data_IF_626405052892
#
_entry.id   IF_626405052892
#
_cell.length_a   1.000
_cell.length_b   1.000
_cell.length_c   1.000
_cell.angle_alpha   90.00
_cell.angle_beta   90.00
_cell.angle_gamma   90.00
#
_symmetry.space_group_name_H-M   'P 1'
#
loop_
_entity.id
_entity.type
_entity.pdbx_description
1 polymer ?
#
# COMPACT_ATOMS: atom_id res chain seq x y z
N UNK A 1 2.77 -24.86 9.95
CA UNK A 1 2.62 -23.99 9.44
C UNK A 1 3.52 -23.26 7.93
N UNK A 2 2.89 -23.58 6.83
CA UNK A 2 3.26 -23.08 6.06
C UNK A 2 3.45 -21.48 5.56
N UNK A 3 4.33 -20.91 5.63
CA UNK A 3 4.74 -19.41 5.27
C UNK A 3 5.05 -19.13 3.62
N UNK A 4 4.48 -18.30 3.13
CA UNK A 4 4.50 -17.95 1.40
C UNK A 4 4.90 -16.41 1.40
N UNK A 5 5.92 -16.14 0.68
CA UNK A 5 5.87 -14.76 0.21
C UNK A 5 5.20 -14.36 -0.66
N UNK A 6 4.31 -13.18 -0.16
CA UNK A 6 3.62 -12.42 -1.18
C UNK A 6 4.25 -11.06 -2.10
N UNK A 7 4.98 -10.83 -3.17
CA UNK A 7 5.23 -9.80 -3.78
C UNK A 7 4.23 -8.69 -4.77
N UNK A 8 4.02 -7.87 -3.79
CA UNK A 8 2.99 -6.64 -4.20
C UNK A 8 4.27 -5.70 -4.63
N UNK A 9 3.90 -5.21 -6.00
CA UNK A 9 5.19 -4.70 -7.05
C UNK A 9 3.45 -3.30 -7.60
N UNK A 10 3.98 -2.09 -6.92
CA UNK A 10 3.70 -0.96 -6.89
C UNK A 10 3.96 -0.25 -7.98
N UNK A 11 3.37 -0.22 -9.15
CA UNK A 11 4.14 0.27 -10.11
C UNK A 11 3.59 1.60 -10.49
N UNK A 12 1.86 2.50 -10.61
CA UNK A 12 1.69 3.27 -10.89
C UNK A 12 0.07 3.64 -10.18
N UNK A 13 -0.05 4.91 -9.65
CA UNK A 13 -1.61 5.20 -9.48
C UNK A 13 -1.91 6.04 -10.90
N UNK A 14 -3.56 6.17 -11.14
CA UNK A 14 -4.08 7.20 -12.11
C UNK A 14 -5.07 7.74 -11.96
N UNK A 15 -5.31 8.80 -12.54
CA UNK A 15 -6.54 9.46 -12.25
C UNK A 15 -6.99 9.71 -10.28
N UNK A 16 -5.81 9.70 -9.60
CA UNK A 16 -6.41 10.20 -8.24
C UNK A 16 -6.53 11.73 -8.14
N UNK A 17 -7.72 11.43 -7.34
CA UNK A 17 -8.75 13.14 -7.25
C UNK A 17 -8.24 14.65 -7.19
N UNK A 18 -7.77 15.34 -8.24
CA UNK A 18 -6.78 16.55 -8.22
C UNK A 18 -7.70 16.94 -6.91
N UNK A 19 -5.90 17.51 -6.28
CA UNK A 19 -6.09 18.10 -5.06
C UNK A 19 -5.63 19.98 -5.39
N UNK A 20 -6.13 20.80 -4.68
CA UNK A 20 -5.91 21.89 -4.68
C UNK A 20 -4.34 22.68 -5.10
N UNK A 21 -3.65 21.92 -4.17
CA UNK A 21 -2.08 22.08 -3.93
C UNK A 21 -1.46 20.68 -4.79
N UNK A 22 -0.31 21.04 -4.92
CA UNK A 22 0.66 19.65 -5.05
C UNK A 22 0.96 18.46 -4.55
N UNK A 23 0.13 17.96 -4.82
CA UNK A 23 0.05 16.49 -3.76
C UNK A 23 1.36 15.64 -3.57
N UNK A 24 1.06 15.30 -2.67
CA UNK A 24 2.39 14.26 -1.34
C UNK A 24 2.03 12.48 -1.55
N UNK A 25 2.58 11.93 -2.62
CA UNK A 25 1.16 10.52 -2.29
C UNK A 25 2.20 9.51 -1.50
N UNK A 26 1.65 8.69 -0.82
CA UNK A 26 2.36 7.90 0.06
C UNK A 26 1.57 6.53 0.34
N UNK A 27 2.32 5.21 -0.26
CA UNK A 27 1.69 4.10 -0.47
C UNK A 27 2.15 3.66 0.71
N UNK A 28 1.04 2.84 1.40
CA UNK A 28 1.12 2.04 2.68
C UNK A 28 0.59 0.55 2.25
N UNK A 29 1.60 -0.51 2.53
CA UNK A 29 1.05 -2.03 2.65
C UNK A 29 1.13 -2.41 4.08
N UNK A 30 0.34 -3.28 4.28
CA UNK A 30 0.03 -3.36 5.59
C UNK A 30 -0.42 -5.61 5.60
N UNK A 31 0.57 -5.95 6.14
CA UNK A 31 -0.32 -7.42 6.20
C UNK A 31 -0.50 -7.93 7.58
N UNK A 32 -1.69 -8.47 7.96
CA UNK A 32 -1.87 -8.44 9.24
C UNK A 32 -2.04 -10.53 9.10
N UNK A 33 -1.34 -11.03 10.19
CA UNK A 33 -1.28 -12.65 10.19
C UNK A 33 -1.13 -12.94 11.67
N UNK A 34 -1.99 -13.88 11.95
CA UNK A 34 -1.54 -14.18 13.49
C UNK A 34 -0.51 -15.01 13.90
N UNK A 35 0.39 -15.80 12.85
CA UNK A 35 1.48 -16.31 12.66
C UNK A 35 2.71 -14.99 12.89
N UNK A 36 2.63 -14.09 12.31
CA UNK A 36 3.50 -13.44 12.00
C UNK A 36 3.32 -11.88 12.58
N UNK A 37 4.46 -11.16 12.79
CA UNK A 37 4.09 -9.49 13.51
C UNK A 37 3.69 -8.74 12.32
N UNK A 38 2.49 -8.05 12.28
CA UNK A 38 1.78 -7.04 11.61
C UNK A 38 3.89 -6.44 10.79
N UNK A 39 3.68 -6.60 9.55
CA UNK A 39 4.42 -6.10 8.75
C UNK A 39 4.10 -4.96 7.68
N UNK A 40 4.51 -3.70 8.16
CA UNK A 40 4.17 -2.32 7.39
C UNK A 40 4.78 -1.88 6.54
N UNK A 41 4.91 -1.79 5.32
CA UNK A 41 5.95 -1.11 4.07
C UNK A 41 5.21 0.34 3.73
N UNK A 42 6.12 1.39 3.73
CA UNK A 42 5.60 2.51 3.25
C UNK A 42 6.47 2.80 2.40
N UNK A 43 5.96 3.34 1.26
CA UNK A 43 7.07 3.61 -0.08
C UNK A 43 7.30 5.14 0.02
N UNK A 44 8.50 5.87 -0.94
CA UNK A 44 9.05 6.37 -0.54
C UNK A 44 7.74 7.69 -1.33
N UNK A 45 7.57 9.12 -1.06
CA UNK A 45 6.41 9.92 -1.66
C UNK A 45 6.77 10.19 -2.61
N UNK A 46 5.82 10.19 -3.60
CA UNK A 46 6.09 10.81 -4.88
C UNK A 46 5.40 12.03 -4.85
N UNK A 47 6.42 12.98 -4.93
CA UNK A 47 6.20 14.58 -5.40
C UNK A 47 5.59 15.34 -6.47
N UNK A 48 6.09 14.29 -7.63
CA UNK A 48 5.98 14.81 -8.79
C UNK A 48 5.00 14.57 -9.66
N UNK A 49 4.26 13.44 -9.88
CA UNK A 49 3.68 12.39 -10.21
C UNK A 49 2.47 13.22 -10.46
N UNK A 50 1.93 14.46 -9.65
CA UNK A 50 0.52 15.06 -9.59
C UNK A 50 -0.22 14.17 -9.18
N UNK A 51 -1.03 13.63 -10.11
CA UNK A 51 -2.59 13.28 -10.45
C UNK A 51 -2.29 11.78 -10.74
N UNK A 52 -0.78 11.13 -10.86
CA UNK A 52 -0.49 10.02 -11.72
C UNK A 52 0.42 10.00 -11.29
N UNK A 53 1.12 9.45 -9.72
CA UNK A 53 2.12 8.99 -9.50
C UNK A 53 2.73 7.59 -9.77
N UNK A 54 3.99 7.52 -9.78
CA UNK A 54 5.03 6.46 -9.70
C UNK A 54 5.48 6.12 -9.24
N UNK A 55 5.91 4.85 -8.35
CA UNK A 55 6.51 4.26 -7.37
C UNK A 55 7.54 3.22 -8.15
N UNK A 56 7.36 2.02 -8.97
CA UNK A 56 7.96 1.36 -9.75
C UNK A 56 8.86 0.39 -8.54
N UNK A 57 8.04 -0.26 -7.55
CA UNK A 57 8.41 -0.71 -6.31
C UNK A 57 7.72 -1.94 -5.77
N UNK A 58 8.84 -2.69 -5.37
CA UNK A 58 8.50 -4.48 -4.94
C UNK A 58 8.36 -4.64 -3.37
N UNK A 59 7.49 -4.82 -2.89
CA UNK A 59 7.79 -5.26 -1.52
C UNK A 59 6.88 -6.62 -1.57
N UNK A 60 7.77 -7.71 -0.53
CA UNK A 60 7.81 -8.81 -0.23
C UNK A 60 7.46 -8.86 1.16
N UNK A 61 6.49 -9.49 1.35
CA UNK A 61 5.54 -10.04 2.59
C UNK A 61 5.90 -11.43 2.98
N UNK A 62 5.80 -12.03 3.89
CA UNK A 62 5.52 -13.18 5.12
C UNK A 62 4.48 -13.44 5.33
N UNK A 63 3.58 -14.42 4.43
CA UNK A 63 1.91 -14.76 5.00
C UNK A 63 2.22 -16.04 5.30
N UNK A 64 1.27 -16.28 6.04
CA UNK A 64 1.12 -17.71 6.43
C UNK A 64 -0.08 -18.15 5.37
N UNK A 65 -0.09 -19.14 5.00
CA UNK A 65 -0.97 -19.99 4.18
C UNK A 65 -2.70 -20.04 4.59
N UNK A 66 -2.62 -20.13 5.56
CA UNK A 66 -3.98 -20.41 5.91
C UNK A 66 -4.75 -19.05 5.65
N UNK A 67 -4.24 -18.17 6.33
CA UNK A 67 -4.50 -16.53 6.18
C UNK A 67 -4.62 -16.16 4.77
N UNK A 68 -3.58 -16.77 3.68
CA UNK A 68 -3.97 -16.76 2.64
C UNK A 68 -5.05 -17.03 1.74
N UNK A 69 -5.22 -18.72 2.39
CA UNK A 69 -6.74 -18.82 1.65
C UNK A 69 -8.02 -18.37 2.36
N UNK A 70 -8.02 -17.42 3.57
CA UNK A 70 -9.19 -16.98 4.26
C UNK A 70 -9.17 -15.56 3.74
N UNK A 71 -8.26 -15.13 2.50
CA UNK A 71 -8.72 -13.98 2.32
C UNK A 71 -8.54 -12.65 2.71
N UNK A 72 -7.70 -12.86 4.18
CA UNK A 72 -7.37 -11.70 4.69
C UNK A 72 -5.99 -11.10 4.69
N UNK A 73 -5.02 -11.42 3.83
CA UNK A 73 -3.69 -10.93 3.40
C UNK A 73 -3.35 -9.75 3.46
N UNK A 74 -3.83 -8.61 3.20
CA UNK A 74 -2.86 -7.42 2.94
C UNK A 74 -3.77 -6.26 2.55
N UNK A 75 -3.94 -5.30 3.26
CA UNK A 75 -4.25 -4.31 2.89
C UNK A 75 -3.33 -3.19 2.21
N UNK A 76 -3.63 -2.67 1.57
CA UNK A 76 -2.83 -1.51 0.61
C UNK A 76 -3.84 0.04 0.83
N UNK A 77 -3.12 1.04 1.25
CA UNK A 77 -3.41 1.94 0.98
C UNK A 77 -2.95 3.10 0.24
N UNK A 78 -3.21 4.16 -0.31
CA UNK A 78 -2.84 5.44 -0.84
C UNK A 78 -3.40 6.39 0.00
N UNK A 79 -2.35 7.06 0.48
CA UNK A 79 -2.53 8.07 1.63
C UNK A 79 -2.57 9.89 0.66
N UNK A 80 -2.40 10.90 0.84
CA UNK A 80 -2.21 12.16 0.21
C UNK A 80 -1.47 13.00 1.51
N UNK A 81 -0.69 13.17 1.69
CA UNK A 81 -0.28 14.15 2.80
C UNK A 81 -0.62 15.62 2.57
N UNK A 82 -1.13 15.76 3.47
CA UNK A 82 -2.03 17.32 3.44
C UNK A 82 -0.62 17.91 4.74
N UNK A 83 -0.46 19.19 4.65
CA UNK A 83 -0.23 19.99 5.64
C UNK A 83 -1.00 19.99 6.81
N UNK A 84 -2.53 19.72 6.77
CA UNK A 84 -3.70 19.30 7.85
C UNK A 84 -3.55 18.06 8.52
N UNK A 85 -2.94 17.18 7.94
CA UNK A 85 -2.52 15.65 8.01
C UNK A 85 -3.03 15.16 6.71
N UNK A 86 -2.27 13.36 7.26
CA UNK A 86 -2.42 12.53 6.21
C UNK A 86 -3.95 12.36 5.82
N UNK A 87 -4.34 12.04 4.53
CA UNK A 87 -5.87 12.26 3.69
C UNK A 87 -5.73 10.61 2.98
N UNK A 88 -6.69 9.62 3.63
CA UNK A 88 -6.92 8.52 2.94
C UNK A 88 -7.52 8.89 1.65
N UNK A 89 -6.88 8.42 0.78
CA UNK A 89 -7.97 8.78 -0.64
C UNK A 89 -8.40 7.10 -1.37
N UNK A 90 -7.25 6.12 -0.71
CA UNK A 90 -8.29 4.59 -1.53
C UNK A 90 -7.34 3.71 -0.29
N UNK A 91 -8.05 2.39 -0.79
CA UNK A 91 -8.08 1.23 0.17
C UNK A 91 -8.21 0.01 -0.60
N UNK A 92 -6.96 -0.87 -0.67
CA UNK A 92 -7.46 -2.01 -1.86
C UNK A 92 -6.87 -3.55 -0.69
N UNK A 93 -8.02 -4.42 -0.52
CA UNK A 93 -7.71 -5.36 -0.04
C UNK A 93 -7.34 -6.56 -0.67
N UNK A 94 -6.06 -7.40 -0.80
CA UNK A 94 -6.06 -8.37 -1.86
C UNK A 94 -6.33 -9.49 -0.66
N UNK A 95 -6.78 -10.58 -1.31
CA UNK A 95 -6.93 -11.72 -0.82
C UNK A 95 -5.62 -12.59 -0.13
#
# INVERSE_FOLDING_TARGET
MAYRTLEVTVLFANDLKRPVVSPRWTFTSSSSSTATPPQISINPIDRHGGTNPTWNLSVKFTIDELAAQQGRLTSSSISRRCALGDRLVGEVHAP
#
